data_IF_980125549649
#
_entry.id   IF_980125549649
#
_cell.length_a   1.000
_cell.length_b   1.000
_cell.length_c   1.000
_cell.angle_alpha   90.00
_cell.angle_beta   90.00
_cell.angle_gamma   90.00
#
_symmetry.space_group_name_H-M   'P 1'
#
loop_
_entity.id
_entity.type
_entity.pdbx_description
1 polymer ?
#
# COMPACT_ATOMS: atom_id res chain seq x y z
N UNK A 1 -10.05 -15.46 -10.24
CA UNK A 1 -10.20 -15.95 -8.70
C UNK A 1 -10.40 -14.15 -8.17
N UNK A 2 -11.93 -14.39 -6.74
CA UNK A 2 -12.08 -13.41 -6.20
C UNK A 2 -10.60 -13.56 -5.28
N UNK A 3 -9.98 -11.60 -5.41
CA UNK A 3 -8.57 -11.90 -4.75
C UNK A 3 -9.51 -12.08 -2.51
N UNK A 4 -8.57 -12.32 -1.85
CA UNK A 4 -8.91 -11.96 -0.63
C UNK A 4 -9.13 -10.76 -0.17
N UNK A 5 -10.30 -11.01 0.99
CA UNK A 5 -10.54 -9.49 1.61
C UNK A 5 -9.56 -8.49 2.09
N UNK A 6 -8.48 -9.04 2.38
CA UNK A 6 -7.23 -8.14 2.73
C UNK A 6 -6.59 -7.58 1.55
N UNK A 7 -6.72 -8.57 0.39
CA UNK A 7 -5.89 -8.37 -0.80
C UNK A 7 -6.50 -7.34 -1.15
N UNK A 8 -7.71 -7.37 -1.49
CA UNK A 8 -8.98 -6.31 -2.00
C UNK A 8 -8.38 -5.20 -1.69
N UNK A 9 -8.81 -5.04 -0.11
CA UNK A 9 -8.34 -3.19 0.68
C UNK A 9 -6.76 -3.04 0.60
N UNK A 10 -5.68 -3.74 0.69
CA UNK A 10 -4.60 -3.41 0.22
C UNK A 10 -4.50 -2.52 -0.54
N UNK A 11 -4.94 -2.79 -2.15
CA UNK A 11 -4.80 -2.88 -3.56
C UNK A 11 -5.87 -1.50 -3.36
N UNK A 12 -6.53 -1.33 -2.89
CA UNK A 12 -7.53 -0.01 -2.80
C UNK A 12 -7.07 0.88 -1.91
N UNK A 13 -6.17 0.56 -1.01
CA UNK A 13 -5.68 1.75 0.11
C UNK A 13 -4.09 1.87 -0.38
N UNK A 14 -3.66 0.77 -1.63
CA UNK A 14 -2.45 1.59 -2.26
C UNK A 14 -2.86 2.44 -3.30
N UNK A 15 -4.10 2.28 -4.02
CA UNK A 15 -4.71 3.24 -4.87
C UNK A 15 -4.99 4.31 -4.60
N UNK A 16 -5.50 4.68 -3.49
CA UNK A 16 -6.21 6.00 -2.82
C UNK A 16 -5.02 6.53 -2.32
N UNK A 17 -4.03 6.06 -1.83
CA UNK A 17 -2.60 6.56 -1.58
C UNK A 17 -1.89 7.35 -2.60
N UNK A 18 -1.83 6.52 -3.78
CA UNK A 18 -1.03 7.02 -5.00
C UNK A 18 -1.98 7.93 -5.61
N UNK A 19 -3.70 8.22 -5.61
CA UNK A 19 -4.12 9.41 -5.97
C UNK A 19 -3.79 10.36 -5.31
N UNK A 20 -3.79 10.45 -3.76
CA UNK A 20 -3.42 11.78 -2.96
C UNK A 20 -3.04 12.66 -3.82
N UNK A 21 -1.75 12.22 -4.77
CA UNK A 21 -0.70 12.89 -5.24
C UNK A 21 -1.13 13.20 -6.75
N UNK A 22 -2.40 12.50 -7.27
CA UNK A 22 -3.12 13.01 -8.75
C UNK A 22 -4.21 13.34 -8.68
N UNK A 23 -4.68 14.07 -7.85
CA UNK A 23 -5.96 14.98 -7.77
C UNK A 23 -5.88 16.43 -8.75
N UNK A 24 -7.04 16.15 -9.86
CA UNK A 24 -7.28 17.22 -10.58
C UNK A 24 -7.47 18.67 -10.57
N UNK A 25 -7.38 18.74 -9.10
CA UNK A 25 -7.18 20.32 -8.55
C UNK A 25 -5.61 21.04 -8.14
N UNK A 26 -4.81 19.98 -8.13
CA UNK A 26 -3.73 19.78 -8.11
C UNK A 26 -2.72 19.97 -7.09
N UNK A 27 -3.65 19.77 -5.83
CA UNK A 27 -3.18 19.75 -4.33
C UNK A 27 -2.75 18.59 -4.20
N UNK A 28 -1.98 18.13 -3.38
CA UNK A 28 -2.04 16.92 -2.54
C UNK A 28 -2.70 16.51 -1.16
N UNK A 29 -3.51 16.13 -1.16
CA UNK A 29 -4.65 15.45 -0.24
C UNK A 29 -3.73 14.91 0.73
N UNK A 30 -2.47 14.83 0.97
CA UNK A 30 -1.53 14.14 1.92
C UNK A 30 -0.62 15.32 1.98
N UNK A 31 -0.69 16.00 2.10
CA UNK A 31 -0.19 17.26 2.20
C UNK A 31 0.52 17.64 4.04
N UNK A 32 0.04 16.68 4.80
CA UNK A 32 0.28 17.53 6.19
C UNK A 32 0.17 16.30 7.12
N UNK A 33 0.85 16.20 8.52
CA UNK A 33 0.29 15.21 9.29
C UNK A 33 -0.81 15.15 9.83
N UNK A 34 -1.81 15.99 9.73
CA UNK A 34 -3.65 15.81 9.96
C UNK A 34 -3.79 15.02 9.05
N UNK A 35 -3.58 15.40 7.45
CA UNK A 35 -3.97 14.67 6.63
C UNK A 35 -3.61 13.00 6.38
N UNK A 36 -2.57 12.71 6.95
CA UNK A 36 -2.06 11.77 7.64
C UNK A 36 -2.70 10.75 8.00
N UNK A 37 -2.94 11.42 9.44
CA UNK A 37 -4.17 11.01 10.37
C UNK A 37 -5.13 10.78 9.89
N UNK A 38 -5.80 11.36 9.29
CA UNK A 38 -6.72 11.45 8.45
C UNK A 38 -7.28 10.37 7.49
N UNK A 39 -5.91 9.76 6.71
CA UNK A 39 -5.53 8.42 5.97
C UNK A 39 -5.58 7.52 6.72
N UNK A 40 -4.92 7.88 7.75
CA UNK A 40 -4.92 6.70 8.61
C UNK A 40 -5.96 5.76 9.19
N UNK A 41 -6.70 6.45 9.92
CA UNK A 41 -7.67 6.48 9.94
C UNK A 41 -9.05 6.09 9.22
N UNK A 42 -9.15 6.59 8.44
CA UNK A 42 -10.07 6.58 7.09
C UNK A 42 -9.90 4.88 6.36
N UNK A 43 -8.67 4.24 6.69
CA UNK A 43 -7.92 3.10 5.45
C UNK A 43 -8.23 2.31 7.06
N UNK A 44 -8.24 2.34 8.19
CA UNK A 44 -8.23 1.43 9.30
C UNK A 44 -7.27 0.77 9.63
N UNK A 45 -6.08 1.76 9.03
CA UNK A 45 -5.09 1.03 9.55
C UNK A 45 -4.74 1.12 11.27
N UNK A 46 -3.83 -0.09 11.90
CA UNK A 46 -3.63 -0.32 13.24
C UNK A 46 -2.33 -0.11 13.79
N UNK A 47 -2.10 -0.37 14.85
CA UNK A 47 -0.76 -0.33 15.37
C UNK A 47 0.11 0.62 15.84
N UNK A 48 1.09 0.87 15.68
CA UNK A 48 2.10 2.38 15.55
C UNK A 48 1.81 3.02 14.47
N UNK A 49 2.30 4.18 14.89
CA UNK A 49 1.55 5.62 14.00
C UNK A 49 2.73 6.30 14.84
N UNK A 50 3.53 7.26 14.55
CA UNK A 50 4.04 8.28 15.01
C UNK A 50 3.35 9.64 14.86
N UNK A 51 2.96 9.32 14.01
CA UNK A 51 2.10 11.29 13.76
C UNK A 51 2.97 12.41 13.68
N UNK A 52 4.00 12.22 12.85
CA UNK A 52 5.05 13.39 12.92
C UNK A 52 5.22 13.11 11.14
N UNK A 53 6.65 14.66 11.11
CA UNK A 53 6.87 15.23 9.80
C UNK A 53 7.58 13.90 9.18
N UNK A 54 8.45 13.68 9.91
CA UNK A 54 9.21 12.54 9.44
C UNK A 54 8.67 10.93 9.02
N UNK A 55 7.31 10.46 9.39
CA UNK A 55 6.61 9.69 9.30
C UNK A 55 5.75 9.93 8.21
N UNK A 56 5.34 11.15 7.57
CA UNK A 56 4.49 11.86 6.71
C UNK A 56 6.23 11.93 5.59
N UNK A 57 6.86 12.10 5.40
CA UNK A 57 8.23 12.12 4.62
C UNK A 57 8.42 10.82 3.77
N UNK A 58 8.12 9.75 5.11
CA UNK A 58 8.44 8.07 4.59
C UNK A 58 7.31 7.86 3.97
N UNK A 59 6.45 7.98 4.24
CA UNK A 59 4.94 7.54 3.53
C UNK A 59 4.97 8.39 1.98
N UNK A 60 5.18 9.37 1.90
CA UNK A 60 5.34 9.64 0.16
C UNK A 60 6.21 9.43 -0.48
N UNK A 61 7.45 8.78 0.33
CA UNK A 61 8.37 7.61 -0.24
C UNK A 61 7.85 6.59 -0.92
N UNK A 62 6.84 6.31 0.07
CA UNK A 62 6.08 5.08 -0.09
C UNK A 62 5.20 5.06 -1.43
N UNK A 63 4.45 5.94 -1.35
CA UNK A 63 3.26 6.65 -2.32
C UNK A 63 4.48 6.70 -3.52
N UNK A 64 5.81 7.03 -3.87
CA UNK A 64 6.32 7.55 -4.95
C UNK A 64 6.33 5.86 -5.70
N UNK A 65 7.14 5.05 -4.66
CA UNK A 65 7.51 3.64 -5.05
C UNK A 65 6.45 3.21 -5.50
N UNK A 66 4.93 3.09 -4.77
CA UNK A 66 3.96 2.43 -5.40
C UNK A 66 3.65 2.96 -6.44
N UNK A 67 3.29 4.14 -6.72
CA UNK A 67 3.10 4.76 -8.32
C UNK A 67 3.91 4.09 -9.37
N UNK A 68 5.13 3.83 -9.30
CA UNK A 68 5.88 3.55 -10.14
C UNK A 68 5.06 2.31 -10.66
N UNK A 69 4.65 1.48 -9.85
CA UNK A 69 3.95 -0.06 -10.39
C UNK A 69 2.37 0.32 -11.63
N UNK A 70 2.03 1.29 -11.97
CA UNK A 70 0.78 2.04 -12.25
C UNK A 70 1.56 2.10 -13.42
N UNK A 71 2.92 2.53 -13.75
CA UNK A 71 3.84 3.30 -14.85
C UNK A 71 4.25 2.27 -15.47
N UNK A 72 4.06 0.72 -14.92
CA UNK A 72 4.90 -0.25 -15.76
C UNK A 72 4.15 -1.53 -15.70
N UNK A 73 5.41 -1.97 -16.93
CA UNK A 73 4.18 -3.63 -17.28
C UNK A 73 4.40 -4.94 -16.55
N UNK A 74 3.61 -5.80 -16.28
CA UNK A 74 3.41 -6.68 -15.00
C UNK A 74 4.83 -7.62 -14.88
N UNK A 75 5.34 -7.88 -16.01
CA UNK A 75 6.90 -8.53 -16.02
C UNK A 75 8.09 -7.44 -15.58
N UNK A 76 8.05 -5.94 -15.27
CA UNK A 76 8.70 -5.37 -15.11
C UNK A 76 8.40 -4.71 -13.70
N UNK A 77 7.19 -5.29 -13.61
CA UNK A 77 6.27 -5.05 -11.73
C UNK A 77 7.05 -6.08 -11.08
N UNK A 78 6.98 -6.88 -11.04
CA UNK A 78 7.26 -8.35 -10.95
C UNK A 78 8.91 -8.02 -9.61
N UNK A 79 10.18 -8.35 -10.41
CA UNK A 79 11.05 -7.57 -9.66
C UNK A 79 11.27 -6.46 -8.90
N UNK A 80 10.01 -5.56 -8.72
CA UNK A 80 10.23 -4.27 -8.68
C UNK A 80 9.36 -4.77 -6.90
N UNK A 81 8.28 -5.41 -7.21
CA UNK A 81 7.63 -6.35 -5.84
C UNK A 81 8.39 -7.02 -5.10
N UNK A 82 9.26 -7.87 -5.63
CA UNK A 82 10.36 -8.60 -4.58
C UNK A 82 11.19 -7.56 -4.17
N UNK A 83 11.92 -6.61 -4.75
CA UNK A 83 12.79 -5.63 -3.85
C UNK A 83 12.34 -5.13 -2.74
N UNK A 84 10.74 -4.54 -2.92
CA UNK A 84 10.33 -3.87 -1.89
C UNK A 84 10.44 -4.77 -0.67
N UNK A 85 9.57 -6.41 -0.94
CA UNK A 85 8.78 -7.25 0.35
C UNK A 85 10.56 -7.92 0.46
N UNK A 86 12.07 -8.08 -0.22
CA UNK A 86 13.51 -8.23 0.03
C UNK A 86 13.75 -7.35 1.11
N UNK A 87 13.56 -5.94 1.03
CA UNK A 87 14.49 -4.55 1.63
C UNK A 87 13.33 -4.54 2.91
N UNK A 88 12.30 -4.77 3.09
CA UNK A 88 11.38 -4.55 4.34
C UNK A 88 11.36 -6.17 5.08
N UNK A 89 12.13 -7.09 4.32
CA UNK A 89 12.46 -8.23 5.10
C UNK A 89 11.12 -9.26 5.60
N UNK A 90 10.10 -9.26 4.73
CA UNK A 90 8.74 -9.34 4.67
C UNK A 90 8.89 -11.09 4.99
N UNK A 91 8.25 -11.21 6.20
CA UNK A 91 8.04 -12.70 6.32
C UNK A 91 6.41 -12.95 6.18
N UNK A 92 5.54 -13.26 5.89
CA UNK A 92 4.18 -13.93 5.87
C UNK A 92 3.87 -14.83 6.85
N UNK A 93 2.82 -14.60 7.72
CA UNK A 93 2.13 -15.09 9.15
C UNK A 93 0.42 -14.62 9.02
N UNK A 94 0.22 -15.63 9.40
CA UNK A 94 -1.62 -15.61 9.76
C UNK A 94 -1.89 -14.95 10.61
N UNK A 95 -3.18 -14.05 11.15
CA UNK A 95 -3.46 -13.33 12.00
C UNK A 95 -4.98 -13.18 12.24
N UNK A 96 -5.34 -12.65 13.30
CA UNK A 96 -6.89 -12.29 13.12
C UNK A 96 -7.07 -11.38 13.89
N UNK A 97 -7.68 -10.25 13.70
CA UNK A 97 -7.59 -8.89 14.63
C UNK A 97 -8.70 -8.11 13.84
N UNK A 98 -9.11 -6.47 14.56
CA UNK A 98 -9.85 -5.78 13.66
C UNK A 98 -11.01 -6.15 12.86
N UNK A 99 -11.72 -7.03 13.56
CA UNK A 99 -12.95 -7.67 13.02
C UNK A 99 -12.99 -8.10 12.05
N UNK A 100 -11.81 -8.56 11.62
CA UNK A 100 -11.59 -9.13 10.02
C UNK A 100 -10.82 -10.76 10.49
N UNK A 101 -11.38 -11.64 9.87
CA UNK A 101 -11.09 -12.82 10.06
C UNK A 101 -9.85 -13.29 9.69
N UNK A 102 -9.39 -14.82 9.56
CA UNK A 102 -7.86 -14.67 9.32
C UNK A 102 -7.22 -14.46 8.21
N UNK A 103 -6.48 -13.75 8.74
CA UNK A 103 -5.93 -12.78 7.01
C UNK A 103 -3.86 -12.95 7.30
N UNK A 104 -3.51 -11.98 6.19
CA UNK A 104 -2.12 -12.26 6.16
C UNK A 104 -1.64 -10.75 7.14
N UNK A 105 -0.27 -10.91 7.45
CA UNK A 105 0.74 -10.18 7.94
C UNK A 105 1.73 -10.20 7.20
N UNK A 106 2.68 -9.56 7.20
CA UNK A 106 4.14 -9.31 7.08
C UNK A 106 5.24 -8.79 7.13
N UNK A 107 4.54 -8.03 8.35
CA UNK A 107 5.55 -7.07 8.85
C UNK A 107 4.60 -6.67 10.39
N UNK A 108 5.70 -6.60 11.72
CA UNK A 108 5.03 -6.31 12.79
C UNK A 108 4.12 -5.23 12.87
N UNK A 109 3.04 -4.75 14.00
CA UNK A 109 2.31 -3.93 14.07
C UNK A 109 3.03 -2.68 14.73
N UNK A 110 4.36 -3.21 15.24
CA UNK A 110 5.34 -1.74 15.44
C UNK A 110 6.29 -1.59 14.89
N UNK A 111 6.12 -2.30 13.33
CA UNK A 111 7.02 -1.53 12.51
C UNK A 111 6.72 -0.32 11.95
N UNK A 112 7.35 0.72 11.53
CA UNK A 112 7.08 1.68 10.79
C UNK A 112 6.01 2.01 9.78
N UNK A 113 5.10 3.04 9.71
CA UNK A 113 4.18 2.42 9.00
C UNK A 113 3.99 2.70 7.46
N UNK A 114 5.06 3.29 7.10
CA UNK A 114 5.65 3.25 5.62
C UNK A 114 6.05 1.70 5.08
N UNK A 115 6.52 1.12 6.32
CA UNK A 115 7.26 -0.01 5.82
C UNK A 115 6.00 -1.28 5.71
N UNK A 116 4.96 -0.82 6.99
CA UNK A 116 3.62 -1.73 6.99
C UNK A 116 2.81 -1.46 5.59
N UNK A 117 2.70 -0.13 4.87
CA UNK A 117 2.10 -0.14 3.32
C UNK A 117 2.72 -0.50 2.39
N UNK A 118 4.26 -0.43 2.33
CA UNK A 118 4.76 -0.53 1.26
C UNK A 118 4.26 -2.49 1.23
N UNK A 119 5.01 -2.94 2.43
CA UNK A 119 5.17 -4.46 2.43
C UNK A 119 3.55 -5.06 2.14
N UNK A 120 2.55 -4.12 2.74
CA UNK A 120 0.51 -4.86 2.29
C UNK A 120 0.23 -4.81 1.29
N UNK A 121 0.74 -3.91 0.37
CA UNK A 121 0.44 -3.07 -1.04
C UNK A 121 1.09 -4.19 -1.90
N UNK A 122 2.54 -4.31 -1.42
CA UNK A 122 3.65 -5.38 -2.44
C UNK A 122 2.89 -6.34 -2.28
N UNK A 123 2.59 -7.42 -1.58
CA UNK A 123 1.84 -8.27 -1.25
C UNK A 123 0.83 -8.53 -1.60
N UNK A 124 -0.43 -7.52 -1.66
CA UNK A 124 -1.50 -7.68 -2.65
C UNK A 124 -1.20 -7.65 -4.41
N UNK A 125 -0.05 -6.90 -4.50
CA UNK A 125 0.28 -7.29 -6.27
C UNK A 125 0.93 -8.35 -6.75
N UNK A 126 1.33 -8.89 -5.77
CA UNK A 126 1.89 -10.28 -6.11
C UNK A 126 0.54 -11.13 -6.26
N UNK A 127 -0.51 -10.89 -5.66
CA UNK A 127 -2.12 -11.73 -6.14
C UNK A 127 -2.43 -11.14 -7.60
N UNK A 128 -2.11 -9.91 -7.69
CA UNK A 128 -2.93 -9.37 -9.41
C UNK A 128 -1.61 -10.21 -10.57
N UNK A 129 -0.40 -10.20 -9.88
CA UNK A 129 0.37 -10.70 -10.61
C UNK A 129 0.08 -11.86 -11.15
N UNK A 130 0.56 -13.17 -10.21
CA UNK A 130 -0.08 -14.27 -10.23
C UNK A 130 -1.12 -14.76 -11.11
N UNK A 131 -2.13 -13.95 -10.90
CA UNK A 131 -3.41 -14.07 -11.09
C UNK A 131 -3.73 -13.50 -12.80
N UNK A 132 -2.88 -13.24 -13.05
CA UNK A 132 -3.35 -12.27 -14.45
C UNK A 132 -4.08 -11.13 -14.97
N UNK A 133 -4.18 -10.61 -13.44
CA UNK A 133 -5.23 -9.62 -13.12
C UNK A 133 -4.60 -8.07 -13.56
N UNK A 134 -3.72 -7.88 -14.12
CA UNK A 134 -2.54 -6.81 -14.19
C UNK A 134 -3.05 -5.77 -14.89
N UNK A 135 -4.68 -6.22 -15.95
CA UNK A 135 -5.09 -5.15 -16.62
C UNK A 135 -6.25 -4.36 -15.54
N UNK A 136 -6.26 -4.53 -14.26
CA UNK A 136 -6.75 -3.80 -13.14
C UNK A 136 -5.58 -2.58 -12.61
N UNK A 137 -4.39 -2.74 -13.01
CA UNK A 137 -3.54 -1.85 -12.79
C UNK A 137 -3.85 -0.67 -13.43
N UNK A 138 -4.55 0.33 -13.66
CA UNK A 138 -4.80 1.02 -14.96
C UNK A 138 -4.75 2.83 -14.28
N UNK A 139 -4.05 3.64 -14.92
CA UNK A 139 -4.31 5.05 -14.93
C UNK A 139 -5.03 5.44 -15.18
N UNK A 140 -6.05 6.39 -14.61
CA UNK A 140 -6.84 7.13 -15.53
C UNK A 140 -6.71 8.26 -16.50
N UNK A 141 -7.71 7.63 -18.10
CA UNK A 141 -7.64 8.54 -19.00
C UNK A 141 -7.68 9.90 -18.29
N UNK A 142 -7.37 11.15 -19.39
CA UNK A 142 -7.16 12.35 -18.72
C UNK A 142 -8.95 12.89 -19.54
#
# INVERSE_FOLDING_TARGET
MPFAYDTQQNLVTAAALVNTALRRDGLDALATVEDLDRFWVDHGFAGRHDGDDDELAQVHEVRRRLHTLWSTDRDRAAPLVNTMLREAAAVPYLVRHDGWDWHLHATSLQAPLQVRILVESAMAVVDVIRSDEWARMAVCAA
#
